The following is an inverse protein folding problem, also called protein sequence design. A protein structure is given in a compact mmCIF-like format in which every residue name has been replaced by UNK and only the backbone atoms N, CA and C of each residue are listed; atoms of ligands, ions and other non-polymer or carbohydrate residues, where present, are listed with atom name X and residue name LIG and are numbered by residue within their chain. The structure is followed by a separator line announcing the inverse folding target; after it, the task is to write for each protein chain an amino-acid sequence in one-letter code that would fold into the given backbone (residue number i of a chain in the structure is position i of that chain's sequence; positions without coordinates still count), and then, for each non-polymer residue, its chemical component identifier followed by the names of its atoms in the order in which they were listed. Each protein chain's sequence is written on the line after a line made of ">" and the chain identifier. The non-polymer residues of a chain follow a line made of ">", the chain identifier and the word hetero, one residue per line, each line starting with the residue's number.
data_IF_894184939725
#
_entry.id   IF_894184939725
#
_cell.length_a   1.000
_cell.length_b   1.000
_cell.length_c   1.000
_cell.angle_alpha   90.00
_cell.angle_beta   90.00
_cell.angle_gamma   90.00
#
_symmetry.space_group_name_H-M   'P 1'
#
loop_
_entity.id
_entity.type
_entity.pdbx_description
1 polymer ?
#
# COMPACT_ATOMS: atom_id res chain seq x y z
N UNK A 1 -3.23 -18.87 -9.90
CA UNK A 1 -1.64 -18.70 -9.98
C UNK A 1 -2.06 -16.36 -9.64
N UNK A 2 -2.74 -16.15 -11.04
CA UNK A 2 -2.65 -15.00 -11.67
C UNK A 2 -3.19 -13.94 -9.56
N UNK A 3 -4.18 -14.75 -8.97
CA UNK A 3 -4.37 -14.00 -8.13
C UNK A 3 -3.72 -13.62 -6.38
N UNK A 4 -2.61 -14.75 -6.26
CA UNK A 4 -1.47 -14.54 -5.48
C UNK A 4 -0.44 -14.05 -6.03
N UNK A 5 0.13 -13.76 -6.88
CA UNK A 5 0.90 -12.86 -7.52
C UNK A 5 0.72 -11.19 -7.66
N UNK A 6 -0.90 -11.14 -8.23
CA UNK A 6 -1.57 -9.93 -8.01
C UNK A 6 -1.58 -9.64 -6.98
N UNK A 7 -2.00 -10.27 -5.93
CA UNK A 7 -1.76 -10.02 -4.36
C UNK A 7 -0.92 -9.61 -3.95
N UNK A 8 0.39 -10.54 -4.02
CA UNK A 8 2.10 -9.69 -3.79
C UNK A 8 2.33 -8.62 -4.34
N UNK A 9 2.05 -8.57 -5.91
CA UNK A 9 2.70 -7.16 -6.26
C UNK A 9 1.95 -6.33 -5.70
N UNK A 10 0.47 -6.34 -5.34
CA UNK A 10 0.10 -4.67 -5.26
C UNK A 10 0.32 -4.92 -3.78
N UNK A 11 0.54 -5.16 -3.00
CA UNK A 11 0.64 -5.02 -1.55
C UNK A 11 1.94 -4.38 -1.47
N UNK A 12 3.23 -5.10 -2.19
CA UNK A 12 4.28 -4.73 -1.93
C UNK A 12 4.43 -3.47 -2.85
N UNK A 13 4.07 -3.31 -3.82
CA UNK A 13 3.84 -1.81 -4.44
C UNK A 13 3.54 -0.80 -3.29
N UNK A 14 2.57 -1.19 -2.97
CA UNK A 14 1.57 0.28 -2.00
C UNK A 14 2.39 0.17 -0.92
N UNK A 15 3.15 -0.82 -0.42
CA UNK A 15 4.10 -0.67 1.15
C UNK A 15 4.99 -0.71 0.80
N UNK A 16 5.91 -0.38 -0.28
CA UNK A 16 6.97 -0.46 -0.28
C UNK A 16 7.63 0.98 0.98
N UNK A 17 7.06 2.15 0.87
CA UNK A 17 7.29 2.98 1.77
C UNK A 17 6.79 3.16 3.10
N UNK A 18 6.37 2.43 3.58
CA UNK A 18 5.91 1.46 5.07
C UNK A 18 7.03 1.06 5.55
N UNK A 19 7.86 0.26 4.76
CA UNK A 19 9.47 -0.28 5.22
C UNK A 19 10.15 0.51 6.01
N UNK A 20 10.30 1.89 5.52
CA UNK A 20 11.30 2.76 6.39
C UNK A 20 10.48 3.23 7.58
N UNK A 21 9.45 3.69 7.96
CA UNK A 21 8.46 4.16 8.88
C UNK A 21 8.57 2.80 9.95
N UNK A 22 8.37 1.71 9.38
CA UNK A 22 8.54 0.23 10.27
C UNK A 22 9.78 0.39 10.79
N UNK A 23 11.19 0.41 9.80
CA UNK A 23 12.49 0.47 10.49
C UNK A 23 12.24 1.13 11.72
N UNK A 24 11.91 2.68 11.73
CA UNK A 24 12.11 4.15 12.52
C UNK A 24 11.36 3.34 13.62
N UNK A 25 10.18 2.88 13.86
CA UNK A 25 9.83 2.10 15.14
C UNK A 25 10.25 1.19 15.78
N UNK A 26 11.02 0.03 14.70
CA UNK A 26 11.24 -1.10 15.33
C UNK A 26 13.00 -0.31 15.94
N UNK A 27 14.06 0.33 15.31
CA UNK A 27 15.13 0.60 15.72
C UNK A 27 14.79 1.60 17.15
N UNK A 28 13.82 2.14 17.28
CA UNK A 28 13.54 3.23 18.47
C UNK A 28 13.40 2.26 19.56
N UNK A 29 14.23 2.18 21.00
CA UNK A 29 14.17 1.40 22.10
C UNK A 29 12.85 1.86 22.40
N UNK A 30 11.95 2.68 22.49
CA UNK A 30 10.58 3.25 22.88
C UNK A 30 9.68 2.16 22.86
N UNK A 31 9.84 1.58 21.74
CA UNK A 31 9.01 0.81 21.33
C UNK A 31 9.06 -0.57 21.39
N UNK A 32 8.33 -1.50 22.11
CA UNK A 32 8.55 -3.17 21.98
C UNK A 32 8.35 -3.46 20.48
N UNK A 33 8.51 -4.81 19.78
CA UNK A 33 8.27 -5.38 18.98
C UNK A 33 6.84 -5.85 18.64
N UNK A 34 6.30 -6.37 19.79
CA UNK A 34 5.27 -6.84 19.53
C UNK A 34 3.92 -5.32 19.32
N UNK A 35 4.06 -4.34 20.20
CA UNK A 35 3.45 -2.75 20.18
C UNK A 35 3.37 -2.29 18.27
N UNK A 36 4.26 -2.34 17.59
CA UNK A 36 5.20 -2.25 16.77
C UNK A 36 4.07 -3.36 15.69
N UNK A 37 4.16 -4.33 16.28
CA UNK A 37 3.34 -5.14 15.18
C UNK A 37 1.96 -5.36 15.26
N UNK A 38 1.54 -5.24 16.35
CA UNK A 38 -0.04 -5.13 16.67
C UNK A 38 -0.48 -4.01 15.97
N UNK A 39 0.63 -2.35 15.84
CA UNK A 39 -0.11 -1.25 15.41
C UNK A 39 -0.19 -1.17 13.80
N UNK A 40 0.74 -1.93 13.38
CA UNK A 40 0.96 -2.53 11.96
C UNK A 40 -0.31 -3.17 11.33
N UNK A 41 -0.69 -4.18 11.97
CA UNK A 41 -1.87 -5.08 11.57
C UNK A 41 -3.28 -4.12 11.90
N UNK A 42 -3.44 -3.72 12.92
CA UNK A 42 -4.87 -2.55 13.35
C UNK A 42 -4.18 -1.74 11.67
N UNK A 43 -3.16 -0.82 11.96
CA UNK A 43 -3.63 0.44 10.53
C UNK A 43 -3.78 -0.62 9.45
N UNK A 44 -3.18 -1.47 9.10
CA UNK A 44 -3.26 -1.82 7.54
C UNK A 44 -4.67 -2.83 7.23
N UNK A 45 -5.23 -2.90 8.53
CA UNK A 45 -7.07 -4.00 8.66
C UNK A 45 -7.66 -2.70 8.54
N UNK A 46 -7.53 -1.90 8.75
CA UNK A 46 -8.27 -0.37 8.88
C UNK A 46 -8.32 0.07 7.54
N UNK A 47 -7.36 -0.01 6.85
CA UNK A 47 -6.82 0.71 5.07
C UNK A 47 -7.84 -0.84 4.27
N UNK A 48 -7.51 -1.99 4.67
CA UNK A 48 -8.34 -3.17 3.79
C UNK A 48 -9.43 -3.09 4.04
N UNK A 49 -10.30 -3.13 5.04
CA UNK A 49 -11.81 -2.98 5.55
C UNK A 49 -12.16 -1.91 5.26
N UNK A 50 -11.54 -0.73 4.95
CA UNK A 50 -12.73 0.61 3.95
C UNK A 50 -12.59 0.42 3.04
N UNK A 51 -11.37 -0.46 2.66
CA UNK A 51 -11.16 -1.08 0.65
C UNK A 51 -12.32 -1.73 0.26
N UNK A 52 -12.34 -3.04 1.01
CA UNK A 52 -13.04 -3.94 1.09
C UNK A 52 -14.82 -3.40 0.87
N UNK A 53 -15.01 -2.76 1.62
CA UNK A 53 -16.51 -2.03 2.01
C UNK A 53 -16.38 -0.90 0.68
N UNK A 54 -15.50 0.06 0.20
CA UNK A 54 -15.90 1.02 -0.63
C UNK A 54 -15.68 -0.08 -1.51
N UNK A 55 -15.17 -1.00 -2.21
CA UNK A 55 -15.39 -2.17 -3.37
C UNK A 55 -17.01 -2.98 -3.40
N UNK A 56 -17.52 -2.43 -2.00
CA UNK A 56 -19.22 -3.32 -2.36
C UNK A 56 -20.54 -2.37 -3.26
N UNK A 57 -19.67 -1.19 -3.51
CA UNK A 57 -20.26 -0.52 -4.55
C UNK A 57 -20.48 -0.98 -5.81
N UNK A 58 -19.17 -2.09 -6.29
CA UNK A 58 -19.10 -2.47 -7.56
C UNK A 58 -20.62 -3.56 -7.51
N UNK A 59 -20.87 -4.27 -6.91
CA UNK A 59 -22.45 -4.74 -6.94
C UNK A 59 -23.66 -3.87 -7.55
N UNK A 60 -23.72 -2.99 -7.42
CA UNK A 60 -24.70 -1.89 -8.42
C UNK A 60 -24.19 -1.63 -9.48
N UNK A 61 -23.32 -1.76 -10.09
CA UNK A 61 -22.50 -1.16 -10.88
C UNK A 61 -22.09 -2.13 -12.15
N UNK A 62 -21.83 -1.78 -13.84
CA UNK A 62 -22.04 -2.48 -14.68
C UNK A 62 -20.33 -2.71 -14.62
N UNK A 63 -19.41 -3.31 -15.11
CA UNK A 63 -18.62 -4.37 -15.01
C UNK A 63 -17.25 -3.92 -15.82
N UNK A 64 -17.84 -2.77 -16.79
CA UNK A 64 -17.30 -1.95 -17.82
C UNK A 64 -16.89 -0.58 -16.91
N UNK A 65 -17.60 -0.26 -15.92
CA UNK A 65 -17.58 1.31 -15.42
C UNK A 65 -16.37 0.89 -13.98
N UNK A 66 -16.52 -0.46 -13.69
CA UNK A 66 -15.93 -0.85 -12.40
C UNK A 66 -14.56 -0.47 -13.26
N UNK A 67 -14.03 -0.94 -14.51
CA UNK A 67 -12.51 -0.65 -14.67
C UNK A 67 -12.17 0.33 -14.92
N UNK A 68 -12.96 1.28 -15.36
CA UNK A 68 -12.86 3.11 -14.93
C UNK A 68 -11.98 3.19 -13.44
N UNK A 69 -11.88 2.35 -12.83
CA UNK A 69 -11.18 2.74 -11.07
C UNK A 69 -10.24 2.57 -11.35
N UNK A 70 -9.68 1.65 -12.65
CA UNK A 70 -8.14 1.48 -12.91
C UNK A 70 -7.75 2.71 -13.41
N UNK A 71 -8.17 3.62 -13.77
CA UNK A 71 -7.53 5.11 -13.55
C UNK A 71 -6.72 5.55 -12.38
N UNK A 72 -7.25 5.11 -11.09
CA UNK A 72 -6.59 5.50 -9.61
C UNK A 72 -5.44 5.14 -9.79
N UNK A 73 -5.03 4.05 -9.88
CA UNK A 73 -3.45 3.70 -10.10
C UNK A 73 -2.30 4.01 -10.71
N UNK A 74 -3.71 4.51 -11.98
CA UNK A 74 -2.94 5.11 -12.85
C UNK A 74 -2.10 6.37 -12.52
N UNK A 75 -3.09 7.26 -12.19
CA UNK A 75 -3.44 8.56 -11.66
C UNK A 75 -2.22 8.47 -10.71
N UNK A 76 -2.08 7.87 -9.31
CA UNK A 76 -1.36 7.47 -8.62
C UNK A 76 0.42 7.63 -8.94
N UNK A 77 0.29 6.20 -9.74
CA UNK A 77 1.98 6.30 -10.71
C UNK A 77 2.06 7.10 -11.89
N UNK A 78 1.74 7.93 -12.23
CA UNK A 78 2.34 9.23 -13.18
C UNK A 78 2.56 10.38 -12.01
N UNK A 79 1.70 10.38 -11.03
CA UNK A 79 1.81 11.31 -9.87
C UNK A 79 3.45 10.82 -9.16
N UNK A 80 3.66 9.79 -9.20
CA UNK A 80 5.17 8.98 -8.38
C UNK A 80 6.17 9.61 -9.72
N UNK A 81 5.88 9.44 -10.25
CA UNK A 81 6.85 9.84 -11.61
C UNK A 81 7.29 11.46 -11.77
N UNK A 82 6.01 12.16 -11.65
CA UNK A 82 6.22 13.54 -11.33
C UNK A 82 7.06 13.98 -10.49
N UNK A 83 6.77 13.05 -9.27
CA UNK A 83 7.32 13.63 -7.71
C UNK A 83 8.74 13.26 -7.83
N UNK A 84 9.22 12.45 -8.48
CA UNK A 84 10.45 11.62 -9.07
C UNK A 84 11.32 12.93 -10.00
N UNK A 85 10.81 13.70 -10.68
CA UNK A 85 11.40 14.21 -11.45
C UNK A 85 11.07 15.55 -10.83
N UNK A 86 10.77 16.20 -10.33
CA UNK A 86 10.90 17.33 -9.10
C UNK A 86 11.36 17.56 -8.14
N UNK A 87 11.99 16.32 -7.28
CA UNK A 87 12.07 15.99 -6.27
C UNK A 87 14.09 15.76 -6.45
N UNK A 88 14.82 16.63 -7.82
CA UNK A 88 15.73 17.05 -7.52
C UNK A 88 16.28 18.66 -7.14
N UNK A 89 15.20 19.11 -6.72
CA UNK A 89 14.70 20.54 -5.76
C UNK A 89 14.06 20.40 -4.42
N UNK A 90 14.86 20.58 -3.88
CA UNK A 90 14.34 20.87 -2.20
C UNK A 90 14.72 19.81 -1.38
N UNK A 91 15.42 19.18 -0.18
CA UNK A 91 15.46 18.40 1.02
C UNK A 91 14.14 18.58 1.98
N UNK A 92 13.84 17.61 1.78
CA UNK A 92 13.09 17.07 3.69
C UNK A 92 12.62 18.16 4.61
N UNK A 93 11.46 17.99 4.87
CA UNK A 93 10.74 18.23 5.93
C UNK A 93 10.76 16.62 6.81
N UNK A 94 11.56 16.81 7.65
CA UNK A 94 11.65 15.28 8.63
C UNK A 94 9.81 15.63 9.30
N UNK A 95 9.32 14.54 9.28
CA UNK A 95 7.96 14.29 10.01
C UNK A 95 8.68 14.66 11.44
N UNK A 96 8.21 15.09 12.24
CA UNK A 96 7.99 15.39 13.74
C UNK A 96 7.26 14.41 14.23
N UNK A 97 7.71 13.16 14.80
CA UNK A 97 6.64 12.36 15.27
C UNK A 97 6.41 12.96 16.91
N UNK A 98 5.50 13.70 16.74
CA UNK A 98 4.60 13.90 18.34
C UNK A 98 4.11 13.26 19.50
N UNK A 99 5.46 12.97 20.19
CA UNK A 99 5.31 12.21 21.33
C UNK A 99 4.19 12.94 22.63
N UNK A 100 2.87 12.73 22.16
CA UNK A 100 1.83 12.70 23.10
C UNK A 100 1.82 11.29 23.88
N UNK A 101 1.59 11.10 25.30
CA UNK A 101 1.42 10.09 26.03
C UNK A 101 0.53 8.80 25.46
N UNK A 102 0.41 8.44 24.40
CA UNK A 102 -0.52 7.57 23.52
C UNK A 102 0.00 6.31 23.70
N UNK A 103 -0.91 5.24 23.68
CA UNK A 103 -0.70 4.27 23.36
C UNK A 103 0.16 4.02 22.47
N UNK A 104 1.48 3.47 22.56
CA UNK A 104 2.31 3.08 21.53
C UNK A 104 2.38 2.67 20.69
N UNK A 105 1.24 1.25 20.41
CA UNK A 105 0.31 0.44 19.42
C UNK A 105 -0.44 1.43 18.74
N UNK A 106 -1.44 2.16 19.31
CA UNK A 106 -2.13 3.37 18.69
C UNK A 106 -1.42 4.04 17.79
N UNK A 107 -0.22 4.70 18.54
CA UNK A 107 0.45 5.94 17.56
C UNK A 107 1.27 5.16 15.82
N UNK A 108 1.42 3.48 16.48
CA UNK A 108 1.91 3.24 15.10
C UNK A 108 0.27 2.68 14.13
N UNK A 109 -0.56 2.07 14.85
CA UNK A 109 -1.70 2.17 14.18
C UNK A 109 -2.14 3.38 13.03
N UNK A 110 -1.85 4.62 14.30
CA UNK A 110 -1.92 5.56 13.47
C UNK A 110 -1.11 6.36 12.20
N UNK A 111 0.14 5.92 12.86
CA UNK A 111 0.90 6.64 11.38
C UNK A 111 0.76 5.40 10.47
N UNK A 112 0.85 4.18 10.45
CA UNK A 112 0.71 3.65 9.18
C UNK A 112 -0.51 3.34 8.36
N UNK A 113 -1.92 3.89 9.03
CA UNK A 113 -2.94 4.30 8.75
C UNK A 113 -2.77 5.82 7.97
N UNK A 114 -2.81 6.57 8.11
CA UNK A 114 -2.20 7.95 7.80
C UNK A 114 -1.01 7.99 6.62
N UNK A 115 -0.29 7.22 6.54
CA UNK A 115 0.67 6.43 5.40
C UNK A 115 0.38 5.69 4.09
N UNK A 116 -0.31 4.69 4.71
CA UNK A 116 -0.98 3.98 3.63
C UNK A 116 -2.41 4.54 2.98
N UNK A 117 -3.11 5.71 3.32
CA UNK A 117 -3.83 6.40 3.02
C UNK A 117 -4.31 6.04 1.44
N UNK A 118 -2.76 6.11 0.38
CA UNK A 118 -3.43 6.02 -1.27
C UNK A 118 -3.28 4.61 -1.35
N UNK A 119 -3.55 3.32 -0.59
CA UNK A 119 -3.60 2.09 -0.81
C UNK A 119 -5.29 1.84 -0.71
N UNK A 120 -5.86 2.58 -0.35
CA UNK A 120 -7.22 2.79 -0.87
C UNK A 120 -7.64 3.04 -2.10
N UNK A 121 -6.83 3.78 -2.68
CA UNK A 121 -7.12 4.60 -4.19
C UNK A 121 -6.78 3.28 -4.92
N UNK A 122 -5.98 2.22 -4.30
CA UNK A 122 -5.61 1.07 -5.04
C UNK A 122 -6.03 0.26 -4.87
N UNK A 123 -6.40 -0.50 -3.69
CA UNK A 123 -7.62 -1.68 -3.21
C UNK A 123 -8.80 -1.85 -3.42
N UNK A 124 -9.62 -0.61 -3.71
CA UNK A 124 -10.48 -0.52 -3.92
C UNK A 124 -11.00 -0.82 -5.22
N UNK A 125 -10.26 -0.41 -6.53
CA UNK A 125 -10.07 -0.77 -7.75
C UNK A 125 -10.35 -2.20 -7.67
N UNK A 126 -8.93 -2.96 -7.28
CA UNK A 126 -8.29 -3.78 -7.24
C UNK A 126 -9.50 -5.20 -6.68
N UNK A 127 -10.03 -4.87 -5.43
CA UNK A 127 -11.49 -5.48 -4.99
C UNK A 127 -12.64 -5.46 -5.77
N UNK A 128 -12.72 -4.41 -6.16
CA UNK A 128 -14.33 -4.23 -6.90
C UNK A 128 -13.88 -5.22 -8.42
N UNK A 129 -13.01 -6.27 -8.77
CA UNK A 129 -12.60 -6.71 -10.13
C UNK A 129 -12.87 -7.87 -9.74
N UNK A 130 -13.22 -8.06 -7.95
CA UNK A 130 -13.00 -9.67 -7.73
C UNK A 130 -14.17 -10.52 -7.06
N UNK A 131 -14.62 -11.67 -6.84
CA UNK A 131 -15.67 -12.38 -6.61
C UNK A 131 -15.57 -12.36 -5.10
N UNK A 132 -16.47 -12.17 -4.38
CA UNK A 132 -16.04 -12.45 -2.92
C UNK A 132 -15.19 -12.92 -2.44
N UNK A 133 -15.49 -14.49 -2.35
CA UNK A 133 -13.92 -15.50 -2.41
C UNK A 133 -12.99 -15.40 -2.75
N UNK A 134 -12.44 -14.45 -3.61
CA UNK A 134 -11.34 -14.15 -4.33
C UNK A 134 -10.67 -12.55 -3.09
N UNK A 135 -11.94 -11.87 -2.90
CA UNK A 135 -11.61 -10.60 -1.87
C UNK A 135 -10.80 -11.73 -0.45
N UNK A 136 -11.66 -12.34 -0.07
CA UNK A 136 -11.24 -12.98 1.03
C UNK A 136 -10.06 -13.53 1.05
N UNK A 137 -9.84 -14.48 -0.27
CA UNK A 137 -8.17 -15.23 -0.42
C UNK A 137 -7.05 -13.53 -0.70
N UNK A 138 -7.33 -12.96 -1.43
CA UNK A 138 -6.80 -11.21 -1.25
C UNK A 138 -6.33 -11.08 0.02
N UNK A 139 -7.51 -10.67 0.92
CA UNK A 139 -6.97 -10.02 2.23
C UNK A 139 -6.27 -11.22 2.96
N UNK A 140 -6.21 -12.70 2.52
CA UNK A 140 -5.51 -13.38 3.58
C UNK A 140 -4.01 -13.60 3.46
N UNK A 141 -3.79 -12.98 2.14
CA UNK A 141 -2.54 -13.15 1.44
C UNK A 141 -1.95 -12.05 2.33
N UNK A 142 -3.16 -10.72 2.15
CA UNK A 142 -2.11 -9.24 2.74
C UNK A 142 -1.97 -9.07 4.53
N UNK A 143 -2.78 -10.15 5.17
CA UNK A 143 -2.29 -10.58 6.62
C UNK A 143 -1.57 -11.12 7.01
N UNK A 144 -0.64 -12.22 5.65
CA UNK A 144 0.30 -12.75 5.78
C UNK A 144 1.69 -11.85 4.99
N UNK A 145 1.33 -11.58 4.22
CA UNK A 145 2.41 -10.15 4.28
C UNK A 145 2.47 -8.69 5.22
N UNK A 146 1.65 -8.51 6.14
CA UNK A 146 1.81 -7.70 7.08
C UNK A 146 2.71 -8.42 7.92
N UNK A 147 2.92 -9.90 8.25
CA UNK A 147 4.06 -10.27 8.82
C UNK A 147 5.27 -10.62 7.87
N UNK A 148 5.35 -10.90 6.91
CA UNK A 148 6.41 -10.89 5.95
C UNK A 148 7.31 -9.38 6.57
N UNK A 149 6.63 -8.05 6.03
CA UNK A 149 7.13 -6.78 6.16
C UNK A 149 7.38 -6.01 7.89
N UNK A 150 6.64 -7.03 8.74
CA UNK A 150 7.40 -6.82 9.90
C UNK A 150 8.51 -7.39 10.12
N UNK A 151 8.46 -8.56 9.92
CA UNK A 151 9.80 -9.35 9.61
C UNK A 151 11.04 -8.65 9.39
N UNK A 152 10.51 -7.93 7.42
CA UNK A 152 11.70 -7.49 6.92
C UNK A 152 12.00 -6.21 7.31
N UNK A 153 11.43 -5.57 8.00
CA UNK A 153 11.13 -4.15 8.33
C UNK A 153 12.57 -4.28 9.85
N UNK A 154 11.69 -4.89 10.72
CA UNK A 154 12.95 -5.17 11.77
C UNK A 154 13.97 -6.07 11.55
N UNK A 155 14.48 -6.49 10.50
CA UNK A 155 15.46 -7.26 10.02
C UNK A 155 16.58 -6.04 9.27
N UNK A 156 15.89 -5.15 8.43
CA UNK A 156 16.60 -3.55 7.90
C UNK A 156 16.84 -3.02 8.74
N UNK A 157 16.15 -2.71 9.67
CA UNK A 157 16.25 -1.34 10.83
C UNK A 157 17.65 -1.64 11.26
N UNK A 158 18.26 -2.97 11.32
CA UNK A 158 19.83 -3.05 11.65
C UNK A 158 20.78 -3.30 10.52
N UNK A 159 20.31 -3.15 9.70
CA UNK A 159 20.76 -3.08 8.18
C UNK A 159 20.36 -2.16 7.10
N UNK A 160 20.81 -0.45 7.69
CA UNK A 160 20.46 0.30 6.78
C UNK A 160 20.76 0.70 5.12
N UNK A 161 22.16 -0.11 5.49
CA UNK A 161 22.74 0.66 3.75
C UNK A 161 21.29 -0.45 2.58
N UNK A 162 21.74 -2.04 2.65
CA UNK A 162 20.40 -1.95 2.59
C UNK A 162 18.79 -1.86 2.20
N UNK A 163 18.58 -0.98 3.06
CA UNK A 163 17.34 -0.10 3.42
C UNK A 163 17.27 0.90 2.14
N UNK A 164 18.67 1.97 2.16
CA UNK A 164 18.42 3.01 1.72
C UNK A 164 18.66 2.55 -0.06
N UNK A 165 19.08 1.58 -0.09
CA UNK A 165 18.75 1.07 -1.96
C UNK A 165 17.44 0.41 -1.91
N UNK A 166 16.93 -0.54 -1.11
CA UNK A 166 15.10 -0.61 -0.97
C UNK A 166 14.26 0.94 -1.36
N UNK A 167 14.59 2.20 -0.60
CA UNK A 167 14.49 3.38 -0.86
C UNK A 167 14.29 3.76 -2.26
N UNK A 168 15.59 3.40 -2.89
CA UNK A 168 15.98 4.34 -3.95
C UNK A 168 15.53 3.58 -5.33
N UNK A 169 15.13 2.10 -5.14
CA UNK A 169 14.93 1.77 -6.02
C UNK A 169 13.11 1.25 -6.13
N UNK A 170 12.42 1.30 -4.76
CA UNK A 170 10.88 1.30 -4.29
C UNK A 170 10.33 2.62 -5.02
N UNK A 171 11.10 3.94 -4.69
CA UNK A 171 9.81 5.01 -5.03
C UNK A 171 10.18 4.95 -6.58
N UNK A 172 11.30 4.20 -7.63
CA UNK A 172 10.91 4.48 -8.99
C UNK A 172 10.43 2.92 -9.61
N UNK A 173 10.33 2.05 -9.17
CA UNK A 173 9.64 0.73 -9.33
C UNK A 173 8.19 0.94 -8.75
N UNK A 174 7.73 1.33 -7.56
CA UNK A 174 6.29 1.34 -7.65
C UNK A 174 5.51 2.26 -8.04
N UNK A 175 5.70 3.73 -8.74
CA UNK A 175 4.77 4.21 -9.84
C UNK A 175 5.06 3.41 -11.09
N UNK A 176 5.93 2.43 -11.22
CA UNK A 176 5.95 1.65 -12.75
C UNK A 176 4.66 0.72 -12.71
N UNK A 177 4.61 -0.22 -11.56
CA UNK A 177 3.74 -1.03 -11.25
C UNK A 177 2.37 -0.97 -10.69
N UNK A 178 2.20 0.73 -10.37
CA UNK A 178 1.00 1.27 -10.13
C UNK A 178 0.30 1.61 -11.69
N UNK A 179 1.49 2.04 -12.52
CA UNK A 179 0.52 1.79 -14.14
C UNK A 179 0.42 0.72 -14.91
N UNK A 180 1.16 -0.02 -14.40
CA UNK A 180 1.19 -1.47 -15.12
C UNK A 180 -0.36 -2.35 -14.23
N UNK A 181 -1.28 -1.97 -12.92
CA UNK A 181 -1.93 -2.50 -12.41
C UNK A 181 -3.08 -1.91 -12.71
N UNK A 182 -2.85 -0.85 -12.63
CA UNK A 182 -4.09 0.13 -13.50
C UNK A 182 -4.37 -0.14 -14.92
N UNK A 183 -3.45 -0.12 -15.90
CA UNK A 183 -3.83 -0.50 -16.94
C UNK A 183 -4.27 -1.85 -17.25
N UNK A 184 -3.82 -3.35 -16.48
CA UNK A 184 -4.59 -4.33 -16.02
C UNK A 184 -5.79 -4.47 -16.04
N UNK A 185 -6.24 -3.21 -15.02
CA UNK A 185 -7.48 -3.29 -14.75
C UNK A 185 -8.57 -3.15 -15.65
N UNK A 186 -8.14 -1.89 -16.15
CA UNK A 186 -8.93 -0.97 -17.37
C UNK A 186 -8.77 -2.46 -18.37
N UNK A 187 -8.33 -3.30 -18.89
CA UNK A 187 -7.97 -4.16 -19.65
C UNK A 187 -9.33 -5.61 -19.85
N UNK A 188 -8.64 -6.06 -18.15
CA UNK A 188 -9.38 -7.18 -17.77
C UNK A 188 -11.09 -7.10 -17.73
N UNK A 189 -11.41 -5.85 -17.17
CA UNK A 189 -12.50 -5.07 -17.34
C UNK A 189 -13.84 -5.14 -18.78
N UNK A 190 -12.46 -4.76 -19.50
CA UNK A 190 -13.34 -4.35 -20.66
C UNK A 190 -13.85 -2.81 -21.05
N UNK A 191 -13.32 -2.32 -19.97
CA UNK A 191 -13.75 -0.70 -20.20
C UNK A 191 -12.84 0.01 -21.26
N UNK A 192 -11.94 -0.56 -21.43
CA UNK A 192 -11.01 0.36 -22.81
C UNK A 192 -12.00 0.57 -23.92
N UNK A 193 -12.80 -0.58 -24.66
CA UNK A 193 -14.12 -0.24 -25.28
C UNK A 193 -15.11 0.85 -25.11
N UNK A 194 -15.23 2.08 -23.92
CA UNK A 194 -15.99 2.73 -23.47
C UNK A 194 -15.14 4.04 -23.76
N UNK A 195 -14.17 4.50 -24.35
CA UNK A 195 -13.54 5.56 -24.66
C UNK A 195 -13.12 5.11 -26.15
N UNK A 196 -14.03 4.89 -27.28
CA UNK A 196 -13.89 4.84 -28.23
C UNK A 196 -15.22 4.03 -28.81
#
# INVERSE_FOLDING_TARGET
>A
MELIITSIIAFASTNIDDIFILMLFFANKEYKPKQVVLGQYIGIIALIAISFIGSLISLFIDQKYIGLLGLLPVYFGIRGIIRLIQYKKENEQEAKVSTTRSNKTLSVAAVTFANGSDNIGIYIPLFATLLIHQKIIMVAIFLVMIAVWCLAARYLSKHWAIANTIDKYGHIITPIVLILLGVYILYESQSLGLLW
#
